data_IF_827108186658
#
_entry.id   IF_827108186658
#
_cell.length_a   1.000
_cell.length_b   1.000
_cell.length_c   1.000
_cell.angle_alpha   90.00
_cell.angle_beta   90.00
_cell.angle_gamma   90.00
#
_symmetry.space_group_name_H-M   'P 1'
#
loop_
_entity.id
_entity.type
_entity.pdbx_description
1 polymer ?
#
# COMPACT_ATOMS: atom_id res chain seq x y z
N UNK A 1 -70.82 42.13 -18.76
CA UNK A 1 -70.31 40.59 -18.76
C UNK A 1 -68.53 40.55 -19.04
N UNK A 2 -68.34 41.65 -18.64
CA UNK A 2 -66.75 41.86 -18.52
C UNK A 2 -65.82 40.93 -16.82
N UNK A 3 -66.60 41.04 -16.19
CA UNK A 3 -65.96 40.38 -14.69
C UNK A 3 -65.84 39.10 -15.00
N UNK A 4 -66.58 37.82 -15.14
CA UNK A 4 -66.56 36.57 -15.01
C UNK A 4 -65.18 36.29 -15.65
N UNK A 5 -64.38 36.65 -16.85
CA UNK A 5 -63.44 35.83 -17.24
C UNK A 5 -61.68 36.53 -16.84
N UNK A 6 -62.10 37.89 -15.74
CA UNK A 6 -60.94 38.42 -14.78
C UNK A 6 -60.47 37.03 -13.52
N UNK A 7 -61.93 36.87 -13.21
CA UNK A 7 -62.09 36.30 -12.01
C UNK A 7 -61.93 34.51 -12.29
N UNK A 8 -61.94 34.09 -13.13
CA UNK A 8 -61.74 32.76 -13.44
C UNK A 8 -60.04 32.22 -13.68
N UNK A 9 -59.51 33.76 -14.36
CA UNK A 9 -57.97 33.84 -14.57
C UNK A 9 -57.78 33.67 -13.37
N UNK A 10 -58.31 34.56 -12.61
CA UNK A 10 -57.24 34.81 -10.60
C UNK A 10 -57.15 33.41 -10.65
N UNK A 11 -58.71 32.69 -10.50
CA UNK A 11 -58.41 31.39 -9.88
C UNK A 11 -57.58 30.58 -10.41
N UNK A 12 -57.33 30.31 -11.72
CA UNK A 12 -56.54 29.53 -12.80
C UNK A 12 -54.99 29.67 -12.21
N UNK A 13 -54.87 30.94 -11.83
CA UNK A 13 -53.23 31.52 -11.50
C UNK A 13 -53.17 31.01 -10.36
N UNK A 14 -54.35 31.19 -9.36
CA UNK A 14 -53.76 30.80 -7.69
C UNK A 14 -53.79 29.33 -7.84
N UNK A 15 -54.68 28.52 -8.56
CA UNK A 15 -54.39 26.95 -8.65
C UNK A 15 -52.88 26.74 -9.05
N UNK A 16 -52.79 27.15 -10.04
CA UNK A 16 -51.53 26.90 -10.97
C UNK A 16 -50.24 26.93 -10.01
N UNK A 17 -50.06 28.45 -9.07
CA UNK A 17 -49.21 28.45 -8.09
C UNK A 17 -49.25 27.47 -6.69
N UNK A 18 -50.35 26.76 -6.51
CA UNK A 18 -50.68 26.02 -5.64
C UNK A 18 -49.95 24.83 -6.28
N UNK A 19 -50.45 24.67 -7.34
CA UNK A 19 -50.26 23.16 -7.69
C UNK A 19 -48.68 23.19 -7.67
N UNK A 20 -47.63 24.46 -8.71
CA UNK A 20 -46.21 24.24 -8.69
C UNK A 20 -45.80 24.30 -7.49
N UNK A 21 -46.04 25.16 -6.24
CA UNK A 21 -45.60 24.80 -4.83
C UNK A 21 -46.11 23.51 -4.34
N UNK A 22 -46.95 22.59 -4.34
CA UNK A 22 -47.07 21.44 -3.93
C UNK A 22 -46.47 20.58 -4.73
N UNK A 23 -45.84 20.35 -5.81
CA UNK A 23 -44.87 19.99 -6.57
C UNK A 23 -43.82 20.03 -6.64
N UNK A 24 -43.25 21.35 -5.69
CA UNK A 24 -41.76 21.61 -5.90
C UNK A 24 -41.83 21.26 -4.26
N UNK A 25 -42.52 21.16 -3.34
CA UNK A 25 -42.68 20.77 -1.95
C UNK A 25 -42.58 19.07 -2.02
N UNK A 26 -42.71 18.48 -2.46
CA UNK A 26 -43.29 16.98 -3.22
C UNK A 26 -41.79 16.46 -3.66
N UNK A 27 -41.39 17.09 -4.41
CA UNK A 27 -39.50 17.03 -5.00
C UNK A 27 -38.58 17.25 -4.14
N UNK A 28 -38.54 18.16 -3.32
CA UNK A 28 -37.96 18.07 -2.27
C UNK A 28 -37.78 17.52 -0.72
N UNK A 29 -39.26 16.91 -0.38
CA UNK A 29 -39.28 15.95 0.64
C UNK A 29 -38.86 14.80 -0.46
N UNK A 30 -39.22 14.15 -1.31
CA UNK A 30 -38.64 13.06 -1.85
C UNK A 30 -37.46 13.26 -2.01
N UNK A 31 -36.71 14.09 -2.29
CA UNK A 31 -34.86 14.10 -2.43
C UNK A 31 -34.12 14.17 -1.00
N UNK A 32 -34.87 14.88 -0.42
CA UNK A 32 -34.50 14.56 1.20
C UNK A 32 -34.47 13.57 2.24
N UNK A 33 -35.82 12.61 1.33
CA UNK A 33 -36.13 10.95 2.55
C UNK A 33 -34.91 10.15 1.44
N UNK A 34 -35.05 10.32 -0.13
CA UNK A 34 -33.72 9.74 -0.79
C UNK A 34 -32.03 10.11 0.38
N UNK A 35 -31.65 11.21 0.00
CA UNK A 35 -30.93 11.65 0.82
C UNK A 35 -30.38 11.37 2.15
N UNK A 36 -31.60 11.25 3.56
CA UNK A 36 -31.45 11.03 4.94
C UNK A 36 -31.61 9.45 4.49
N UNK A 37 -31.79 8.43 3.42
CA UNK A 37 -31.91 6.96 3.62
C UNK A 37 -30.21 7.11 3.17
N UNK A 38 -29.81 7.19 2.07
CA UNK A 38 -28.57 6.97 1.73
C UNK A 38 -27.61 6.89 2.83
N UNK A 39 -27.50 8.60 3.22
CA UNK A 39 -26.44 9.23 4.53
C UNK A 39 -26.73 7.82 5.28
N UNK A 40 -27.80 7.37 6.14
CA UNK A 40 -27.90 6.44 7.01
C UNK A 40 -27.07 5.10 6.72
N UNK A 41 -27.73 4.62 5.08
CA UNK A 41 -27.13 3.16 4.98
C UNK A 41 -25.63 3.28 4.76
N UNK A 42 -25.24 4.52 4.87
CA UNK A 42 -22.99 4.71 4.88
C UNK A 42 -23.07 4.73 6.04
N UNK A 43 -23.91 4.78 6.99
CA UNK A 43 -23.49 5.20 8.07
C UNK A 43 -23.61 4.00 9.13
N UNK A 44 -24.42 2.42 8.89
CA UNK A 44 -24.78 1.69 9.20
C UNK A 44 -23.76 0.86 8.44
N UNK A 45 -23.32 0.83 7.25
CA UNK A 45 -21.96 0.52 6.70
C UNK A 45 -20.84 0.62 7.18
N UNK A 46 -20.52 1.92 7.66
CA UNK A 46 -19.20 2.45 8.28
C UNK A 46 -19.01 1.64 9.65
N UNK A 47 -20.52 1.42 10.53
CA UNK A 47 -20.07 0.94 11.46
C UNK A 47 -19.78 -0.80 11.25
N UNK A 48 -20.77 -1.58 10.34
CA UNK A 48 -20.39 -3.31 10.03
C UNK A 48 -18.63 -2.71 9.62
N UNK A 49 -18.04 -2.19 9.22
CA UNK A 49 -16.66 -2.47 8.90
C UNK A 49 -16.09 -2.18 9.31
N UNK A 50 -16.44 -1.40 10.52
CA UNK A 50 -15.63 -1.54 12.00
C UNK A 50 -15.58 -2.28 12.98
N UNK A 51 -16.64 -3.17 13.12
CA UNK A 51 -17.40 -4.20 14.00
C UNK A 51 -16.46 -5.38 13.21
N UNK A 52 -16.25 -5.53 11.63
CA UNK A 52 -15.70 -6.36 10.99
C UNK A 52 -14.32 -6.47 10.89
N UNK A 53 -13.69 -5.15 11.00
CA UNK A 53 -12.13 -4.70 11.51
C UNK A 53 -11.84 -5.07 12.89
N UNK A 54 -12.58 -4.92 13.88
CA UNK A 54 -12.33 -5.26 15.34
C UNK A 54 -12.69 -6.97 15.61
N UNK A 55 -13.78 -8.03 14.64
CA UNK A 55 -13.53 -8.84 15.25
C UNK A 55 -12.06 -9.47 14.30
N UNK A 56 -11.72 -9.34 13.57
CA UNK A 56 -10.59 -10.02 12.53
C UNK A 56 -9.25 -9.50 13.16
N UNK A 57 -9.13 -8.21 13.80
CA UNK A 57 -8.08 -7.93 14.87
C UNK A 57 -7.94 -9.00 16.07
N UNK A 58 -9.37 -9.27 16.58
CA UNK A 58 -9.88 -10.09 18.03
C UNK A 58 -8.90 -11.86 17.51
N UNK A 59 -9.74 -11.89 16.48
CA UNK A 59 -8.95 -13.44 15.95
C UNK A 59 -7.65 -13.66 15.68
N UNK A 60 -7.17 -12.68 15.17
CA UNK A 60 -5.60 -12.22 14.46
C UNK A 60 -4.98 -12.51 16.17
N UNK A 61 -5.16 -11.41 17.10
CA UNK A 61 -4.60 -11.83 18.54
C UNK A 61 -4.51 -12.99 19.05
N UNK A 62 -6.02 -13.43 19.32
CA UNK A 62 -5.85 -15.04 20.02
C UNK A 62 -5.25 -15.76 19.42
N UNK A 63 -5.03 -16.22 17.95
CA UNK A 63 -3.83 -16.60 17.07
C UNK A 63 -2.18 -16.68 17.45
N UNK A 64 -2.12 -15.09 17.70
CA UNK A 64 -1.10 -14.80 18.02
C UNK A 64 -0.48 -15.59 19.99
N UNK A 65 -1.63 -15.16 20.64
CA UNK A 65 -1.35 -15.38 21.99
C UNK A 65 -1.23 -16.89 22.26
N UNK A 66 -2.12 -17.70 21.33
CA UNK A 66 -1.58 -19.58 21.06
C UNK A 66 -0.51 -19.88 20.82
N UNK A 67 0.41 -18.90 20.44
CA UNK A 67 1.80 -19.19 20.28
C UNK A 67 2.30 -19.23 18.67
N UNK A 68 1.11 -18.85 17.82
CA UNK A 68 1.36 -18.78 16.32
C UNK A 68 2.35 -17.64 16.06
N UNK A 69 3.27 -18.09 15.43
CA UNK A 69 3.92 -16.45 14.73
C UNK A 69 2.91 -15.83 14.07
N UNK A 70 3.09 -14.30 13.66
CA UNK A 70 2.16 -14.08 13.19
C UNK A 70 2.14 -13.99 10.93
N UNK A 71 3.39 -14.74 10.47
CA UNK A 71 3.90 -15.27 9.60
C UNK A 71 2.56 -16.81 9.15
N UNK A 72 2.70 -17.59 10.28
CA UNK A 72 1.80 -18.32 10.04
C UNK A 72 0.87 -18.45 9.59
N UNK A 73 -0.02 -17.51 10.81
CA UNK A 73 -1.12 -16.69 11.09
C UNK A 73 -1.95 -16.38 9.55
N UNK A 74 -1.17 -15.22 9.62
CA UNK A 74 -1.15 -14.51 7.99
C UNK A 74 -1.04 -15.53 6.65
N UNK A 75 -0.28 -16.24 6.82
CA UNK A 75 -0.46 -17.64 5.52
C UNK A 75 -1.78 -18.81 5.69
N UNK A 76 -2.58 -19.02 6.96
CA UNK A 76 -4.04 -19.45 6.85
C UNK A 76 -4.55 -18.67 6.39
N UNK A 77 -5.00 -17.18 6.85
CA UNK A 77 -5.84 -15.85 6.28
C UNK A 77 -5.57 -16.44 5.01
N UNK A 78 -4.88 -16.13 4.03
CA UNK A 78 -4.62 -15.95 2.40
C UNK A 78 -5.37 -17.21 2.23
N UNK A 79 -5.64 -18.32 2.99
CA UNK A 79 -5.61 -19.32 2.36
C UNK A 79 -7.21 -19.77 3.25
N UNK A 80 -7.90 -19.28 3.64
CA UNK A 80 -9.07 -19.47 4.06
C UNK A 80 -10.31 -18.01 3.94
N UNK A 81 -11.64 -19.03 3.64
CA UNK A 81 -12.70 -18.21 3.32
C UNK A 81 -12.68 -16.78 3.86
N UNK A 82 -12.01 -15.77 2.90
CA UNK A 82 -11.91 -14.56 3.44
C UNK A 82 -13.20 -13.43 3.75
N UNK A 83 -13.86 -13.86 4.79
CA UNK A 83 -15.69 -13.49 5.30
C UNK A 83 -15.61 -13.69 6.50
N UNK A 84 -16.23 -12.39 7.03
CA UNK A 84 -16.93 -12.24 8.51
C UNK A 84 -18.23 -11.87 8.55
N UNK A 85 -18.70 -12.39 8.52
CA UNK A 85 -20.56 -12.19 9.07
C UNK A 85 -20.94 -12.03 10.70
N UNK A 86 -21.82 -10.67 10.46
CA UNK A 86 -22.40 -9.91 11.67
C UNK A 86 -23.37 -9.50 11.15
N UNK A 87 -24.59 -10.06 11.82
CA UNK A 87 -26.29 -9.64 12.26
C UNK A 87 -26.61 -9.95 10.31
N UNK A 88 -26.12 -11.36 10.15
CA UNK A 88 -26.47 -11.74 8.52
C UNK A 88 -26.09 -11.11 7.55
N UNK A 89 -25.08 -10.07 7.51
CA UNK A 89 -24.15 -9.15 6.78
C UNK A 89 -23.05 -9.77 6.52
N UNK A 90 -22.62 -9.92 5.09
CA UNK A 90 -21.33 -10.56 5.17
C UNK A 90 -20.20 -9.52 5.07
N UNK A 91 -19.15 -9.43 5.15
CA UNK A 91 -18.41 -8.81 4.96
C UNK A 91 -17.26 -9.49 4.55
N UNK A 92 -16.56 -9.40 3.19
CA UNK A 92 -15.63 -9.54 2.54
C UNK A 92 -13.74 -9.42 2.91
N UNK A 93 -13.32 -9.80 3.03
CA UNK A 93 -11.51 -9.19 3.45
C UNK A 93 -10.93 -9.68 2.17
N UNK A 94 -9.66 -9.35 2.20
CA UNK A 94 -8.30 -9.17 1.33
C UNK A 94 -7.30 -8.44 1.92
N UNK A 95 -5.89 -9.36 2.54
CA UNK A 95 -5.24 -9.27 2.54
C UNK A 95 -3.94 -8.73 1.77
N UNK A 96 -3.03 -7.77 1.81
CA UNK A 96 -1.83 -7.55 0.80
C UNK A 96 -1.05 -7.48 2.01
N UNK A 97 0.19 -7.84 1.82
CA UNK A 97 1.43 -7.52 2.68
C UNK A 97 2.24 -6.02 2.01
N UNK A 98 2.22 -5.24 2.75
CA UNK A 98 3.42 -4.29 2.74
C UNK A 98 4.47 -4.03 3.70
N UNK A 99 4.83 -5.58 3.93
CA UNK A 99 6.29 -5.66 4.42
C UNK A 99 7.27 -5.70 3.54
N UNK A 100 7.35 -6.51 3.02
CA UNK A 100 8.62 -7.01 1.89
C UNK A 100 8.05 -6.43 1.03
N UNK A 101 8.37 -4.68 0.35
CA UNK A 101 8.13 -4.23 -0.76
C UNK A 101 9.05 -3.30 -0.82
N UNK A 102 9.87 -2.23 -1.61
CA UNK A 102 10.26 -1.30 -1.79
C UNK A 102 9.58 -0.23 -1.62
N UNK A 103 9.39 0.38 -0.52
CA UNK A 103 8.90 1.72 0.35
C UNK A 103 9.49 2.51 -0.35
N UNK A 104 8.45 3.73 -0.80
CA UNK A 104 9.00 4.21 -2.28
C UNK A 104 9.18 5.48 -1.22
N UNK A 105 8.63 5.81 -0.36
CA UNK A 105 8.93 7.26 0.46
C UNK A 105 10.35 7.37 1.04
N UNK A 106 10.92 6.11 0.90
CA UNK A 106 12.44 6.28 1.32
C UNK A 106 13.45 7.48 0.20
N UNK A 107 12.77 7.34 -1.13
CA UNK A 107 13.50 8.14 -1.87
C UNK A 107 13.62 9.66 -1.66
N UNK A 108 12.08 9.74 -0.79
CA UNK A 108 12.22 11.27 -0.40
C UNK A 108 13.25 11.30 0.85
N UNK A 109 12.84 10.48 2.16
CA UNK A 109 13.90 10.28 3.14
C UNK A 109 15.23 10.19 3.24
N UNK A 110 15.33 9.67 2.30
CA UNK A 110 17.23 9.78 2.37
C UNK A 110 17.78 10.73 2.05
N UNK A 111 17.13 11.74 1.61
CA UNK A 111 17.55 13.15 1.18
C UNK A 111 16.87 14.26 1.85
N UNK A 112 16.24 13.99 3.07
CA UNK A 112 15.76 14.65 4.31
C UNK A 112 16.26 14.49 4.90
N UNK A 113 16.69 13.39 5.72
CA UNK A 113 17.69 13.49 6.84
C UNK A 113 18.97 13.32 6.85
N UNK A 114 19.40 14.02 7.72
CA UNK A 114 20.31 14.89 8.02
C UNK A 114 21.65 13.66 7.88
N UNK A 115 21.68 12.25 7.57
CA UNK A 115 22.43 11.50 7.13
C UNK A 115 22.70 11.40 5.47
N UNK A 116 24.05 11.96 5.64
CA UNK A 116 24.71 12.05 3.74
C UNK A 116 24.64 10.17 3.18
N UNK A 117 25.43 9.49 4.49
CA UNK A 117 25.70 7.93 3.63
C UNK A 117 24.85 7.39 3.00
N UNK A 118 25.16 7.30 1.85
CA UNK A 118 23.90 6.03 0.84
C UNK A 118 22.98 6.98 0.82
N UNK A 119 22.26 7.70 0.51
CA UNK A 119 21.01 8.91 0.15
C UNK A 119 20.65 8.40 -1.12
N UNK A 120 21.50 7.85 -2.07
CA UNK A 120 20.97 7.44 -3.71
C UNK A 120 20.96 6.27 -3.48
N UNK A 121 21.25 5.22 -1.96
CA UNK A 121 20.91 3.95 -2.32
C UNK A 121 19.48 3.41 -3.01
N UNK A 122 18.44 3.80 -1.90
CA UNK A 122 16.90 3.74 -2.39
C UNK A 122 16.99 4.17 -3.70
N UNK A 123 17.64 4.86 -4.47
CA UNK A 123 17.16 5.06 -6.01
C UNK A 123 17.67 4.21 -6.84
N UNK A 124 19.00 3.97 -6.38
CA UNK A 124 19.64 2.47 -6.84
C UNK A 124 19.05 1.18 -7.01
N UNK A 125 18.15 1.04 -6.17
CA UNK A 125 17.23 0.00 -5.66
C UNK A 125 15.98 0.12 -6.78
N UNK A 126 15.23 1.14 -6.80
CA UNK A 126 14.48 1.22 -7.87
C UNK A 126 14.70 1.58 -9.10
N UNK A 127 15.89 1.32 -9.49
CA UNK A 127 16.37 1.43 -10.98
C UNK A 127 16.77 0.20 -11.13
N UNK A 128 17.64 -0.97 -10.12
CA UNK A 128 17.69 -2.09 -10.46
C UNK A 128 16.55 -2.83 -10.56
N UNK A 129 15.18 -2.83 -9.58
CA UNK A 129 13.93 -3.00 -9.91
C UNK A 129 13.19 -2.76 -11.30
N UNK A 130 13.43 -1.79 -11.92
CA UNK A 130 12.76 -1.31 -13.68
C UNK A 130 13.61 -2.28 -14.14
N UNK A 131 15.00 -2.22 -14.37
CA UNK A 131 15.71 -3.23 -15.29
C UNK A 131 15.57 -4.70 -15.37
N UNK A 132 15.57 -4.99 -13.90
CA UNK A 132 15.22 -6.54 -14.20
C UNK A 132 14.37 -6.95 -14.22
N UNK A 133 13.03 -6.02 -14.78
CA UNK A 133 11.92 -6.13 -14.89
C UNK A 133 11.74 -5.98 -16.31
N UNK A 134 12.49 -5.40 -17.11
CA UNK A 134 12.85 -4.80 -18.40
C UNK A 134 11.86 -3.58 -18.86
N UNK A 135 11.82 -3.00 -17.62
CA UNK A 135 11.23 -1.28 -17.63
C UNK A 135 11.43 -0.29 -17.70
N UNK A 136 11.50 0.81 -19.17
CA UNK A 136 11.79 1.72 -19.21
C UNK A 136 11.34 3.32 -19.11
N UNK A 137 11.48 3.47 -17.85
CA UNK A 137 11.37 5.00 -16.57
C UNK A 137 12.22 6.20 -17.02
N UNK A 138 11.65 6.82 -18.24
CA UNK A 138 12.12 8.27 -18.70
C UNK A 138 12.84 8.95 -17.71
N UNK A 139 11.85 9.24 -16.80
CA UNK A 139 12.01 9.65 -15.22
C UNK A 139 13.35 9.44 -14.69
N UNK A 140 13.32 7.96 -14.41
CA UNK A 140 14.64 7.27 -13.38
C UNK A 140 15.62 7.41 -14.44
N UNK A 141 15.65 6.75 -15.30
CA UNK A 141 16.93 6.72 -16.72
C UNK A 141 17.12 8.36 -16.65
N UNK A 142 16.89 9.89 -17.07
CA UNK A 142 17.58 10.68 -16.49
C UNK A 142 18.05 11.18 -15.62
N UNK A 143 17.50 10.97 -14.27
CA UNK A 143 17.94 10.81 -12.84
C UNK A 143 19.38 10.27 -12.92
N UNK A 144 19.46 8.81 -12.96
CA UNK A 144 20.44 7.80 -13.51
C UNK A 144 21.31 8.08 -14.16
N UNK A 145 21.44 9.18 -15.26
CA UNK A 145 22.14 9.35 -16.19
C UNK A 145 23.45 10.72 -15.68
N UNK A 146 22.21 11.76 -14.77
CA UNK A 146 22.52 12.50 -14.61
C UNK A 146 24.09 12.18 -12.89
N UNK A 147 23.74 11.40 -12.34
CA UNK A 147 24.21 10.57 -10.95
C UNK A 147 25.45 10.10 -11.50
N UNK A 148 25.66 9.05 -12.91
CA UNK A 148 26.56 8.67 -13.13
C UNK A 148 27.76 9.73 -14.07
N UNK A 149 26.81 10.34 -14.74
CA UNK A 149 27.98 11.64 -15.31
C UNK A 149 28.96 12.67 -14.66
N UNK A 150 28.15 13.26 -13.46
CA UNK A 150 29.11 14.14 -12.20
C UNK A 150 29.16 13.70 -10.78
N UNK A 151 30.45 12.99 -10.80
CA UNK A 151 30.43 11.87 -9.71
C UNK A 151 30.58 13.03 -8.51
N UNK A 152 30.57 12.93 -7.01
CA UNK A 152 29.98 13.81 -6.09
C UNK A 152 31.39 14.55 -5.33
N UNK A 153 32.10 14.96 -6.63
CA UNK A 153 33.47 16.08 -6.39
C UNK A 153 33.23 17.34 -7.07
N UNK A 154 32.06 17.52 -7.48
CA UNK A 154 31.35 18.49 -8.56
C UNK A 154 30.35 19.44 -7.61
N UNK A 155 30.89 20.82 -8.05
CA UNK A 155 29.93 21.91 -7.05
C UNK A 155 28.14 22.12 -7.68
N UNK A 156 27.90 20.83 -8.40
CA UNK A 156 26.83 20.36 -8.84
C UNK A 156 25.83 19.62 -8.29
N UNK A 157 26.37 18.70 -7.10
CA UNK A 157 25.95 17.96 -5.87
C UNK A 157 24.24 18.68 -5.21
N UNK A 158 24.40 19.89 -4.95
CA UNK A 158 23.50 20.53 -4.79
C UNK A 158 22.16 20.69 -6.29
N UNK A 159 22.65 20.58 -6.78
CA UNK A 159 21.52 20.76 -8.22
C UNK A 159 20.95 19.56 -8.22
N UNK A 160 21.63 18.46 -8.36
CA UNK A 160 21.29 17.08 -8.42
C UNK A 160 20.59 16.35 -7.30
N UNK A 161 20.73 16.89 -6.21
CA UNK A 161 19.88 16.64 -4.91
C UNK A 161 18.69 17.22 -4.96
N UNK A 162 18.58 18.46 -5.40
CA UNK A 162 17.69 19.30 -5.59
C UNK A 162 16.64 18.40 -6.65
N UNK A 163 17.23 17.83 -7.99
CA UNK A 163 16.14 17.12 -8.82
C UNK A 163 15.35 15.90 -8.28
N UNK A 164 16.51 15.14 -7.35
CA UNK A 164 15.94 13.77 -6.71
C UNK A 164 14.91 13.78 -5.56
N UNK A 165 15.03 15.06 -4.81
CA UNK A 165 14.92 15.39 -3.39
C UNK A 165 12.89 16.04 -4.33
N UNK A 166 12.78 16.78 -5.42
CA UNK A 166 12.10 16.98 -6.24
C UNK A 166 10.77 15.43 -6.27
N UNK A 167 11.69 14.69 -7.41
CA UNK A 167 10.65 13.18 -7.62
C UNK A 167 10.45 12.88 -6.32
N UNK A 168 11.19 12.73 -5.32
CA UNK A 168 10.86 12.15 -3.95
C UNK A 168 9.75 12.94 -3.66
N UNK A 169 9.76 13.98 -3.25
CA UNK A 169 8.30 14.55 -2.57
C UNK A 169 7.16 14.37 -3.83
N UNK A 170 7.35 13.86 -5.12
CA UNK A 170 6.08 13.41 -5.29
C UNK A 170 5.92 12.38 -5.28
N UNK A 171 6.25 11.21 -5.15
CA UNK A 171 5.96 9.92 -4.45
C UNK A 171 5.55 9.78 -2.93
N UNK A 172 6.13 10.51 -2.36
CA UNK A 172 5.21 11.01 -0.68
C UNK A 172 3.71 11.58 -1.01
N UNK A 173 3.31 12.49 -1.88
CA UNK A 173 2.13 13.34 -1.94
C UNK A 173 1.12 12.17 -3.46
N UNK A 174 1.81 11.94 -4.20
CA UNK A 174 1.15 10.78 -5.37
C UNK A 174 0.84 9.84 -4.91
N UNK A 175 -0.45 9.47 -5.08
CA UNK A 175 -0.80 7.81 -5.44
C UNK A 175 -0.51 6.90 -6.59
N UNK A 176 -0.07 7.54 -7.67
CA UNK A 176 0.24 7.46 -9.05
C UNK A 176 1.90 7.07 -9.21
N UNK A 177 2.36 6.08 -8.82
CA UNK A 177 3.78 5.76 -8.86
C UNK A 177 4.00 5.66 -10.37
N UNK A 178 3.26 4.87 -11.15
CA UNK A 178 3.09 4.82 -12.65
C UNK A 178 3.43 6.04 -12.86
N UNK A 179 2.42 7.21 -12.80
CA UNK A 179 2.81 8.53 -13.07
C UNK A 179 4.14 9.48 -13.76
N UNK A 180 4.06 9.24 -11.83
CA UNK A 180 5.55 10.04 -11.54
C UNK A 180 6.68 8.99 -12.10
N UNK A 181 6.59 7.75 -12.34
CA UNK A 181 7.77 7.04 -13.27
C UNK A 181 7.35 7.37 -14.63
N UNK A 182 6.50 7.74 -15.33
CA UNK A 182 6.42 7.57 -16.23
C UNK A 182 6.60 6.60 -17.37
N UNK A 183 5.72 5.69 -16.76
CA UNK A 183 5.75 3.90 -17.32
C UNK A 183 4.29 3.72 -17.75
N UNK A 184 3.65 3.06 -18.96
CA UNK A 184 2.46 2.73 -19.05
C UNK A 184 1.96 1.41 -17.38
N UNK A 185 0.56 1.83 -17.90
CA UNK A 185 -0.63 1.09 -16.42
C UNK A 185 0.09 -0.27 -16.75
N UNK A 186 0.51 -1.49 -17.99
CA UNK A 186 0.85 -2.81 -18.14
C UNK A 186 2.24 -2.84 -17.34
N UNK A 187 3.33 -2.18 -17.97
CA UNK A 187 4.63 -2.16 -16.95
C UNK A 187 4.48 -2.08 -15.45
N UNK A 188 3.52 -0.93 -15.02
CA UNK A 188 3.42 -0.64 -13.99
C UNK A 188 2.29 -2.05 -12.96
N UNK A 189 1.82 -2.81 -13.67
CA UNK A 189 1.00 -3.63 -13.10
C UNK A 189 2.25 -5.24 -12.85
N UNK A 190 3.50 -5.19 -13.37
CA UNK A 190 4.64 -5.97 -13.23
C UNK A 190 5.28 -5.90 -12.21
N UNK A 191 5.87 -4.45 -11.44
CA UNK A 191 6.14 -3.88 -10.49
C UNK A 191 5.35 -3.81 -9.24
N UNK A 192 4.24 -3.48 -9.45
CA UNK A 192 3.40 -2.68 -8.34
C UNK A 192 3.35 -3.96 -7.09
N UNK A 193 3.33 -5.03 -7.35
CA UNK A 193 3.57 -6.12 -5.88
C UNK A 193 5.27 -5.78 -5.34
N UNK A 194 6.39 -5.91 -5.90
CA UNK A 194 7.35 -5.33 -5.53
C UNK A 194 7.47 -3.70 -4.93
N UNK A 195 6.53 -2.97 -4.96
CA UNK A 195 6.54 -1.49 -4.47
C UNK A 195 5.22 -1.17 -3.60
N UNK A 196 5.78 -0.52 -2.02
CA UNK A 196 4.49 0.42 -1.38
C UNK A 196 4.84 1.41 -1.33
N UNK A 197 3.82 2.15 -0.61
CA UNK A 197 3.99 3.41 0.48
C UNK A 197 3.90 3.23 1.86
N UNK A 198 4.33 3.56 2.81
CA UNK A 198 4.17 3.57 4.03
C UNK A 198 5.25 4.20 4.70
N UNK A 199 4.36 4.62 6.21
CA UNK A 199 4.70 5.63 6.82
C UNK A 199 6.22 6.01 7.46
N UNK A 200 6.80 4.72 7.57
CA UNK A 200 8.22 4.83 8.05
C UNK A 200 9.09 5.14 7.10
N UNK A 201 10.37 4.74 7.27
CA UNK A 201 11.36 6.11 6.43
C UNK A 201 12.51 4.63 6.26
N UNK A 202 12.32 2.94 6.15
CA UNK A 202 12.90 1.97 5.72
C UNK A 202 12.82 1.28 4.51
N UNK A 203 13.54 0.36 4.03
CA UNK A 203 13.23 -0.35 3.78
C UNK A 203 13.26 -1.77 4.30
N UNK A 204 12.22 -1.89 5.03
CA UNK A 204 12.05 -3.15 5.58
C UNK A 204 11.85 -4.44 4.86
N UNK A 205 12.52 -5.63 4.95
CA UNK A 205 12.02 -6.98 4.48
C UNK A 205 12.01 -7.63 5.15
N UNK A 206 10.92 -8.44 5.39
CA UNK A 206 10.70 -8.94 6.48
C UNK A 206 11.09 -10.90 5.79
N UNK A 207 12.15 -11.65 6.06
CA UNK A 207 12.07 -12.94 5.40
C UNK A 207 11.26 -13.91 5.51
N UNK A 208 10.24 -13.84 6.14
CA UNK A 208 9.22 -14.91 6.32
C UNK A 208 8.13 -14.51 5.46
N UNK A 209 7.94 -13.20 4.63
CA UNK A 209 6.76 -13.01 3.92
C UNK A 209 7.66 -12.98 2.81
N UNK A 210 8.46 -13.12 2.47
CA UNK A 210 9.41 -13.29 0.88
C UNK A 210 8.55 -14.36 0.44
N UNK A 211 8.01 -13.90 -0.93
CA UNK A 211 7.19 -15.22 -2.04
C UNK A 211 8.14 -14.85 -2.83
N UNK A 212 7.92 -15.96 -4.32
CA UNK A 212 8.43 -15.90 -5.91
C UNK A 212 8.82 -14.75 -6.31
N UNK A 213 7.68 -13.72 -6.37
CA UNK A 213 8.29 -12.53 -6.85
C UNK A 213 8.69 -11.79 -5.94
N UNK A 214 9.35 -11.78 -4.73
CA UNK A 214 10.18 -10.98 -3.74
C UNK A 214 11.67 -11.50 -4.49
N UNK A 215 11.92 -12.16 -5.13
CA UNK A 215 13.26 -12.51 -5.87
C UNK A 215 14.16 -11.31 -6.53
N UNK A 216 13.29 -10.05 -7.50
CA UNK A 216 13.46 -9.30 -7.99
C UNK A 216 14.04 -8.13 -6.98
N UNK A 217 12.94 -8.26 -6.04
CA UNK A 217 13.03 -7.28 -5.04
C UNK A 217 14.84 -7.01 -3.81
N UNK A 218 14.31 -8.94 -3.86
CA UNK A 218 16.40 -8.90 -3.15
C UNK A 218 17.52 -8.61 -3.98
N UNK A 219 17.55 -8.73 -5.17
CA UNK A 219 18.46 -8.95 -6.33
C UNK A 219 18.36 -7.44 -6.42
N UNK A 220 17.72 -6.77 -6.69
CA UNK A 220 17.84 -5.22 -6.70
C UNK A 220 18.47 -4.59 -5.41
N UNK A 221 17.77 -5.20 -4.08
CA UNK A 221 18.41 -4.92 -2.86
C UNK A 221 19.60 -4.73 -3.11
N UNK A 222 20.43 -5.97 -3.43
CA UNK A 222 21.44 -6.36 -3.49
C UNK A 222 22.15 -5.92 -4.58
N UNK A 223 22.08 -4.79 -5.11
CA UNK A 223 23.14 -4.32 -6.39
C UNK A 223 23.22 -5.65 -7.40
N UNK A 224 22.68 -6.55 -7.78
CA UNK A 224 22.69 -7.67 -8.56
C UNK A 224 23.78 -8.69 -8.40
N UNK A 225 24.18 -8.41 -7.32
CA UNK A 225 25.63 -9.45 -6.84
C UNK A 225 25.06 -10.72 -6.11
N UNK A 226 23.92 -10.92 -5.77
CA UNK A 226 23.26 -12.03 -5.56
C UNK A 226 21.85 -12.13 -7.06
N UNK A 227 22.08 -13.35 -7.06
CA UNK A 227 21.90 -13.60 -8.45
C UNK A 227 20.13 -13.94 -8.03
N UNK A 228 18.89 -13.40 -9.01
CA UNK A 228 17.57 -14.06 -8.69
C UNK A 228 17.95 -15.77 -8.71
N UNK A 229 18.29 -16.32 -8.88
CA UNK A 229 17.91 -17.99 -9.28
C UNK A 229 18.08 -17.94 -7.60
N UNK A 230 19.82 -18.06 -6.97
CA UNK A 230 19.97 -17.94 -5.32
C UNK A 230 19.01 -17.47 -4.41
N UNK A 231 18.72 -16.49 -4.66
CA UNK A 231 17.35 -15.56 -3.78
C UNK A 231 15.66 -16.84 -4.28
N UNK A 232 15.44 -16.99 -4.95
CA UNK A 232 14.49 -17.89 -5.55
C UNK A 232 14.89 -19.43 -4.67
N UNK A 233 15.87 -19.81 -5.10
CA UNK A 233 16.12 -21.25 -3.88
C UNK A 233 16.14 -20.67 -2.50
N UNK A 234 16.27 -19.48 -1.88
CA UNK A 234 16.46 -19.49 -0.69
C UNK A 234 14.98 -19.31 -0.03
N UNK A 235 14.30 -18.83 -0.96
CA UNK A 235 12.99 -18.70 -0.71
C UNK A 235 11.63 -19.87 -0.46
N UNK A 236 12.30 -20.98 -1.48
CA UNK A 236 11.93 -22.24 -2.14
C UNK A 236 12.15 -22.86 -0.70
N UNK A 237 13.27 -22.62 0.07
CA UNK A 237 13.63 -23.48 1.13
C UNK A 237 13.34 -22.88 2.27
N UNK A 238 12.15 -22.09 2.61
CA UNK A 238 11.98 -21.06 3.57
C UNK A 238 11.14 -22.73 4.56
N UNK A 239 12.00 -22.92 5.71
CA UNK A 239 11.40 -23.63 6.92
C UNK A 239 10.01 -23.47 7.59
N UNK A 240 8.91 -24.77 7.47
CA UNK A 240 7.54 -24.78 7.61
C UNK A 240 7.39 -23.74 8.73
N UNK A 241 7.83 -23.61 9.71
CA UNK A 241 7.86 -22.48 11.01
C UNK A 241 8.72 -21.32 10.92
N UNK A 242 9.20 -21.16 9.32
CA UNK A 242 9.63 -19.94 8.93
C UNK A 242 11.09 -19.80 9.42
N UNK A 243 11.76 -19.02 9.15
CA UNK A 243 13.55 -18.35 9.65
C UNK A 243 13.14 -17.92 11.01
N UNK A 244 13.57 -18.41 11.94
CA UNK A 244 13.73 -18.11 13.14
C UNK A 244 14.92 -16.45 13.71
N UNK A 245 15.45 -16.78 12.80
CA UNK A 245 16.73 -15.65 12.81
C UNK A 245 16.68 -15.19 11.45
N UNK A 246 17.21 -13.62 11.38
CA UNK A 246 17.17 -12.93 10.13
C UNK A 246 19.14 -13.60 9.78
N UNK A 247 19.95 -14.23 10.65
CA UNK A 247 21.06 -14.48 10.39
C UNK A 247 21.11 -16.26 9.76
N UNK A 248 19.68 -17.18 9.95
CA UNK A 248 19.63 -18.14 9.39
C UNK A 248 19.08 -18.32 8.23
N UNK A 249 19.11 -17.04 7.99
CA UNK A 249 18.23 -16.86 6.73
C UNK A 249 19.30 -16.56 5.61
N UNK A 250 20.68 -15.51 6.29
CA UNK A 250 21.90 -15.36 5.31
C UNK A 250 22.39 -16.51 4.58
N UNK A 251 22.93 -16.99 6.33
CA UNK A 251 24.01 -17.99 6.49
C UNK A 251 23.16 -19.25 5.49
N UNK A 252 21.92 -19.41 5.66
CA UNK A 252 21.58 -20.29 4.23
C UNK A 252 21.38 -19.84 2.59
N UNK A 253 21.37 -18.41 2.72
CA UNK A 253 21.57 -17.93 1.33
C UNK A 253 23.05 -18.02 1.00
N UNK A 254 23.98 -17.55 1.47
CA UNK A 254 25.77 -17.70 1.90
C UNK A 254 26.05 -19.31 1.60
N UNK A 255 25.63 -20.46 2.36
CA UNK A 255 26.02 -21.74 1.70
C UNK A 255 25.02 -22.48 0.37
N UNK A 256 24.53 -21.41 -0.01
CA UNK A 256 23.42 -22.02 -1.61
C UNK A 256 24.00 -20.88 -2.51
N UNK A 257 24.80 -20.20 -2.76
CA UNK A 257 24.69 -19.03 -3.68
C UNK A 257 26.39 -19.31 -3.81
N UNK A 258 27.29 -18.22 -4.86
CA UNK A 258 28.46 -17.90 -5.20
C UNK A 258 28.99 -17.19 -4.37
N UNK A 259 28.27 -15.91 -3.45
CA UNK A 259 28.12 -15.07 -2.64
C UNK A 259 28.35 -15.31 -1.26
N UNK A 260 29.87 -14.89 -1.09
CA UNK A 260 30.15 -15.27 0.82
C UNK A 260 29.39 -14.42 1.65
N UNK A 261 29.66 -15.10 2.99
CA UNK A 261 28.43 -13.98 3.74
C UNK A 261 29.24 -13.10 4.67
N UNK A 262 30.28 -12.51 3.99
CA UNK A 262 31.41 -11.43 4.06
C UNK A 262 30.89 -10.41 3.81
N UNK A 263 30.39 -10.87 2.21
CA UNK A 263 30.32 -9.80 1.14
C UNK A 263 28.94 -9.22 1.83
N UNK A 264 27.86 -10.36 2.12
CA UNK A 264 26.74 -10.36 2.14
C UNK A 264 26.48 -9.57 3.49
N UNK A 265 26.87 -9.22 4.15
CA UNK A 265 27.34 -8.84 5.83
C UNK A 265 27.50 -7.50 4.99
N UNK A 266 28.24 -7.03 4.34
CA UNK A 266 28.68 -5.39 3.77
C UNK A 266 27.62 -4.86 2.66
N UNK A 267 26.89 -5.63 2.24
CA UNK A 267 25.72 -5.36 1.23
C UNK A 267 24.39 -4.86 2.42
N UNK A 268 24.02 -5.76 3.43
CA UNK A 268 23.24 -5.55 4.50
C UNK A 268 23.13 -4.11 5.45
N UNK A 269 24.84 -3.64 4.91
CA UNK A 269 24.80 -2.78 6.31
C UNK A 269 24.54 -1.19 5.89
N UNK A 270 23.51 -0.87 4.93
CA UNK A 270 22.73 -0.07 4.96
C UNK A 270 22.12 0.36 6.14
N UNK A 271 21.78 1.65 6.41
CA UNK A 271 21.47 2.40 7.39
C UNK A 271 19.80 2.62 7.08
N UNK A 272 19.66 2.24 6.26
CA UNK A 272 17.97 2.27 5.34
C UNK A 272 17.15 1.10 5.22
N UNK A 273 18.05 -0.15 5.23
CA UNK A 273 17.79 -1.22 4.92
C UNK A 273 17.65 -2.50 6.37
N UNK A 274 16.66 -2.68 6.83
CA UNK A 274 16.18 -3.46 7.57
C UNK A 274 16.03 -4.74 7.37
N UNK A 275 16.25 -5.74 8.26
CA UNK A 275 15.71 -7.59 7.65
C UNK A 275 15.24 -7.82 9.15
N UNK A 276 13.85 -8.31 9.00
CA UNK A 276 13.34 -8.98 10.48
C UNK A 276 12.71 -10.00 10.03
N UNK A 277 11.93 -10.51 10.95
CA UNK A 277 11.81 -11.82 10.86
C UNK A 277 10.03 -11.93 11.73
N UNK A 278 10.37 -10.93 12.76
CA UNK A 278 8.67 -10.08 13.21
C UNK A 278 8.29 -9.30 13.70
N UNK A 279 8.38 -8.28 12.80
CA UNK A 279 7.87 -7.16 12.59
C UNK A 279 7.27 -6.82 10.75
N UNK A 280 5.63 -6.74 10.78
CA UNK A 280 5.09 -6.78 9.29
C UNK A 280 4.13 -5.66 9.17
N UNK A 281 4.08 -5.14 8.07
CA UNK A 281 3.06 -4.63 7.47
C UNK A 281 2.11 -4.86 6.63
N UNK A 282 0.41 -4.71 6.89
CA UNK A 282 -0.07 -5.46 5.92
C UNK A 282 -1.35 -4.44 5.58
N UNK A 283 -1.92 -4.46 4.73
CA UNK A 283 -3.42 -3.64 4.21
C UNK A 283 -4.52 -4.68 4.15
N UNK A 284 -5.45 -4.26 4.90
CA UNK A 284 -6.75 -5.54 4.53
C UNK A 284 -7.33 -4.19 3.49
N UNK A 285 -8.24 -5.15 2.89
CA UNK A 285 -9.61 -4.16 2.62
C UNK A 285 -10.98 -4.82 2.43
N UNK A 286 -11.83 -4.50 3.42
CA UNK A 286 -12.64 -4.98 4.02
C UNK A 286 -14.06 -4.48 3.05
N UNK A 287 -14.81 -5.13 2.23
CA UNK A 287 -16.05 -4.94 1.18
C UNK A 287 -17.09 -5.47 2.12
N UNK A 288 -18.58 -4.49 2.31
CA UNK A 288 -19.64 -5.12 2.56
C UNK A 288 -20.48 -6.22 1.36
N UNK A 289 -21.08 -7.16 1.63
CA UNK A 289 -21.60 -7.96 0.27
C UNK A 289 -22.51 -7.04 -0.09
N UNK A 290 -22.96 -7.52 -1.65
CA UNK A 290 -23.86 -6.63 -2.75
C UNK A 290 -23.71 -5.05 -2.24
N UNK A 291 -22.97 -4.18 -1.95
CA UNK A 291 -22.46 -3.37 -1.83
C UNK A 291 -21.16 -2.47 -1.96
N UNK A 292 -21.11 -0.69 -2.37
CA UNK A 292 -19.84 -0.67 -2.58
C UNK A 292 -18.80 0.12 -1.47
N UNK A 293 -19.27 -0.06 -0.13
CA UNK A 293 -18.77 0.67 1.14
C UNK A 293 -17.86 -0.24 1.31
N UNK A 294 -16.55 0.30 1.53
CA UNK A 294 -14.81 -0.19 1.72
C UNK A 294 -14.61 0.33 2.93
N UNK A 295 -13.83 -0.48 3.97
CA UNK A 295 -12.85 0.06 4.36
C UNK A 295 -11.44 -0.98 3.87
N UNK A 296 -10.40 0.39 4.07
CA UNK A 296 -9.05 -0.38 3.67
C UNK A 296 -8.56 0.17 5.13
N UNK A 297 -7.49 -0.62 5.56
CA UNK A 297 -7.06 -0.34 6.64
C UNK A 297 -5.23 -0.82 6.17
N UNK A 298 -4.55 0.01 7.62
CA UNK A 298 -2.91 -0.31 7.34
C UNK A 298 -2.45 -0.88 8.72
N UNK A 299 -2.11 -1.64 9.01
CA UNK A 299 -1.82 -2.23 10.16
C UNK A 299 -0.47 -2.59 10.01
N UNK A 300 0.00 -2.37 11.45
CA UNK A 300 1.64 -2.76 11.93
C UNK A 300 1.75 -3.91 12.95
N UNK A 301 2.15 -4.95 12.38
CA UNK A 301 2.52 -5.67 13.86
C UNK A 301 4.09 -5.94 14.55
N UNK A 302 3.99 -5.73 15.38
CA UNK A 302 5.55 -5.87 16.14
C UNK A 302 5.60 -6.66 17.61
N UNK A 303 6.01 -8.08 16.75
CA UNK A 303 6.10 -8.90 18.06
C UNK A 303 4.46 -9.24 17.91
N UNK A 304 4.08 -9.18 19.71
CA UNK A 304 2.91 -10.12 19.82
C UNK A 304 1.73 -8.52 19.63
N UNK A 305 2.00 -7.34 19.19
CA UNK A 305 1.25 -6.21 19.38
C UNK A 305 0.94 -6.15 17.96
N UNK A 306 -0.29 -5.81 17.53
CA UNK A 306 -1.11 -5.65 16.46
C UNK A 306 -1.88 -3.85 16.36
N UNK A 307 -1.59 -2.97 15.34
CA UNK A 307 -1.92 -1.63 15.67
C UNK A 307 -2.67 -1.18 14.45
N UNK A 308 -3.25 -0.47 14.48
CA UNK A 308 -4.18 0.19 13.49
C UNK A 308 -3.34 1.24 12.93
N UNK A 309 -2.61 1.98 12.09
CA UNK A 309 -2.19 3.07 11.58
C UNK A 309 -2.33 3.75 10.70
N UNK A 310 -3.53 3.48 9.96
CA UNK A 310 -4.60 4.04 8.98
C UNK A 310 -6.08 3.32 8.37
N UNK A 311 -6.84 4.37 8.40
CA UNK A 311 -8.23 3.73 7.93
C UNK A 311 -8.45 4.81 6.57
N UNK A 312 -8.99 4.19 5.77
CA UNK A 312 -9.59 5.10 4.48
C UNK A 312 -10.96 4.24 4.08
N UNK A 313 -11.67 5.01 3.92
CA UNK A 313 -13.51 4.57 4.18
C UNK A 313 -13.73 4.89 2.20
N UNK A 314 -14.64 4.24 1.93
CA UNK A 314 -15.06 4.36 0.70
C UNK A 314 -16.62 4.17 0.81
N UNK A 315 -17.34 4.90 0.52
CA UNK A 315 -18.86 4.81 1.02
C UNK A 315 -19.55 5.27 0.38
#
# INVERSE_FOLDING_TARGET
>A
MKQRGAALLLVLFSILLMSTMASTTYMYLSNMVYFVGDSRTKQDDKQLLLGSESVFLNNIAKEILNGEDFSGTYSKLLTSPSVISINNRDVHYRLIDRTSCFNVNTLYDSFSSMNKNNKYYPWLVLYNILQLNNIVSSVINKSMTIFIQYPSDTSNLDRIDRDFLAIGHAFQRGNSIDKILNISSESFLYIAPLVCSRNDNKLLINVNMLNAKSSYLLQAIFMNEITGSDVYKVILSKPAQGWLTVESFFEFLANNSSVDIDRINELKNVEMLKFSNNEYYFSSNFKVDNGDSQLMSLFHVKGNTITVLHRRFIL
#
